data_IF_897225866429
#
_entry.id   IF_897225866429
#
_cell.length_a   1.000
_cell.length_b   1.000
_cell.length_c   1.000
_cell.angle_alpha   90.00
_cell.angle_beta   90.00
_cell.angle_gamma   90.00
#
_symmetry.space_group_name_H-M   'P 1'
#
loop_
_entity.id
_entity.type
_entity.pdbx_description
1 polymer ?
#
# COMPACT_ATOMS: atom_id res chain seq x y z
N UNK A 1 -20.03 7.61 -43.47
CA UNK A 1 -19.19 6.61 -42.19
C UNK A 1 -18.12 6.93 -41.65
N UNK A 2 -16.99 7.86 -42.42
CA UNK A 2 -15.92 8.44 -41.57
C UNK A 2 -16.19 9.49 -40.80
N UNK A 3 -17.11 10.59 -40.67
CA UNK A 3 -17.47 11.16 -39.70
C UNK A 3 -18.33 10.69 -38.32
N UNK A 4 -18.92 9.95 -38.84
CA UNK A 4 -19.61 9.16 -37.88
C UNK A 4 -18.45 8.31 -36.73
N UNK A 5 -17.81 7.66 -37.37
CA UNK A 5 -16.53 6.81 -36.94
C UNK A 5 -15.68 8.23 -35.84
N UNK A 6 -15.58 8.62 -36.51
CA UNK A 6 -14.93 10.20 -35.99
C UNK A 6 -15.64 10.68 -34.52
N UNK A 7 -16.55 11.07 -34.23
CA UNK A 7 -17.80 11.26 -33.19
C UNK A 7 -18.11 9.89 -32.61
N UNK A 8 -17.91 9.06 -32.95
CA UNK A 8 -17.98 8.01 -31.54
C UNK A 8 -16.39 7.50 -31.00
N UNK A 9 -15.48 8.20 -31.84
CA UNK A 9 -13.52 7.54 -30.98
C UNK A 9 -13.42 8.75 -29.75
N UNK A 10 -14.43 10.05 -30.43
CA UNK A 10 -14.24 11.24 -29.50
C UNK A 10 -15.17 10.99 -28.35
N UNK A 11 -15.97 10.64 -28.16
CA UNK A 11 -17.08 10.57 -26.96
C UNK A 11 -16.53 9.33 -26.07
N UNK A 12 -15.56 8.12 -27.08
CA UNK A 12 -15.22 7.25 -25.82
C UNK A 12 -13.83 8.06 -25.46
N UNK A 13 -13.10 8.70 -25.60
CA UNK A 13 -11.56 9.26 -25.21
C UNK A 13 -12.11 10.09 -24.06
N UNK A 14 -13.43 11.19 -24.37
CA UNK A 14 -14.09 12.01 -23.55
C UNK A 14 -14.63 11.20 -22.24
N UNK A 15 -15.11 10.38 -22.64
CA UNK A 15 -15.74 8.95 -21.53
C UNK A 15 -14.59 8.94 -20.66
N UNK A 16 -13.64 8.15 -21.09
CA UNK A 16 -12.59 7.53 -20.81
C UNK A 16 -11.97 8.86 -19.54
N UNK A 17 -11.38 9.83 -20.32
CA UNK A 17 -10.96 10.63 -19.73
C UNK A 17 -11.74 10.74 -18.34
N UNK A 18 -13.31 11.47 -18.43
CA UNK A 18 -13.93 11.73 -17.14
C UNK A 18 -13.91 10.34 -15.93
N UNK A 19 -14.12 9.15 -16.54
CA UNK A 19 -13.86 8.22 -15.90
C UNK A 19 -12.60 7.92 -15.11
N UNK A 20 -11.53 7.87 -15.76
CA UNK A 20 -10.31 8.28 -15.17
C UNK A 20 -10.09 9.72 -13.99
N UNK A 21 -10.85 10.47 -14.12
CA UNK A 21 -10.82 11.61 -13.22
C UNK A 21 -11.59 11.29 -11.91
N UNK A 22 -12.97 10.73 -12.20
CA UNK A 22 -13.59 9.97 -11.25
C UNK A 22 -12.78 8.98 -10.24
N UNK A 23 -11.79 7.94 -11.01
CA UNK A 23 -11.65 6.96 -10.04
C UNK A 23 -10.23 7.58 -9.64
N UNK A 24 -9.52 8.53 -10.01
CA UNK A 24 -9.00 9.24 -9.19
C UNK A 24 -9.10 9.91 -8.07
N UNK A 25 -10.21 10.29 -7.95
CA UNK A 25 -10.96 10.77 -6.49
C UNK A 25 -11.67 10.08 -6.05
N UNK A 26 -12.14 8.82 -6.54
CA UNK A 26 -12.37 8.19 -5.22
C UNK A 26 -11.37 6.76 -4.51
N UNK A 27 -10.56 6.58 -5.56
CA UNK A 27 -9.20 6.09 -5.07
C UNK A 27 -8.50 7.23 -3.54
N UNK A 28 -8.26 8.31 -4.16
CA UNK A 28 -7.73 8.96 -3.09
C UNK A 28 -8.92 9.41 -2.12
N UNK A 29 -10.50 9.09 -2.03
CA UNK A 29 -11.00 9.08 -0.92
C UNK A 29 -11.14 7.88 0.11
N UNK A 30 -10.60 6.72 -1.02
CA UNK A 30 -10.59 5.52 -0.24
C UNK A 30 -9.39 5.47 0.79
N UNK A 31 -8.13 5.94 0.33
CA UNK A 31 -6.81 6.29 1.27
C UNK A 31 -6.10 4.99 0.52
N UNK A 32 -4.58 5.92 1.09
CA UNK A 32 -3.27 4.91 0.57
C UNK A 32 -3.43 3.63 1.27
N UNK A 33 -4.16 3.32 1.97
CA UNK A 33 -3.80 1.60 2.16
C UNK A 33 -4.68 0.82 1.23
N UNK A 34 -5.16 1.26 0.26
CA UNK A 34 -5.92 0.32 -0.39
C UNK A 34 -4.78 0.30 -1.86
N UNK A 35 -3.89 0.74 -1.94
CA UNK A 35 -2.93 0.67 -3.01
C UNK A 35 -1.56 0.11 -2.33
N UNK A 36 -0.90 -0.54 -0.85
CA UNK A 36 -0.23 -1.24 -0.60
C UNK A 36 -0.54 -2.46 -0.02
N UNK A 37 -1.80 -2.40 0.78
CA UNK A 37 -2.02 -3.65 1.97
C UNK A 37 -3.46 -3.83 1.52
N UNK A 38 -3.95 -4.53 0.67
CA UNK A 38 -5.29 -4.62 0.37
C UNK A 38 -5.73 -6.26 0.88
N UNK A 39 -6.94 -6.16 1.72
CA UNK A 39 -7.37 -7.11 2.36
C UNK A 39 -8.46 -7.22 1.37
N UNK A 40 -9.56 -8.76 1.34
CA UNK A 40 -9.62 -9.37 0.80
C UNK A 40 -11.15 -8.65 0.11
N UNK A 41 -11.94 -7.78 0.98
CA UNK A 41 -12.76 -6.62 0.54
C UNK A 41 -12.41 -5.37 -0.49
N UNK A 42 -10.96 -5.06 0.06
CA UNK A 42 -10.31 -3.86 -0.97
C UNK A 42 -10.00 -4.73 -2.11
N UNK A 43 -9.78 -6.15 -2.59
CA UNK A 43 -9.71 -6.43 -4.00
C UNK A 43 -10.81 -6.45 -4.34
N UNK A 44 -11.65 -7.13 -3.94
CA UNK A 44 -13.19 -7.28 -4.54
C UNK A 44 -13.49 -5.89 -4.86
N UNK A 45 -13.51 -5.34 -4.17
CA UNK A 45 -13.97 -3.58 -4.69
C UNK A 45 -13.01 -3.15 -6.23
N UNK A 46 -11.93 -3.02 -5.68
CA UNK A 46 -10.73 -2.59 -7.07
C UNK A 46 -10.96 -3.10 -8.39
N UNK A 47 -11.48 -4.73 -8.61
CA UNK A 47 -11.48 -5.52 -9.65
C UNK A 47 -12.99 -4.97 -9.98
N UNK A 48 -14.27 -4.69 -9.03
CA UNK A 48 -15.64 -4.11 -9.08
C UNK A 48 -15.60 -2.49 -9.95
N UNK A 49 -14.62 -1.91 -9.53
CA UNK A 49 -14.42 -0.70 -9.89
C UNK A 49 -13.96 -0.93 -11.36
N UNK A 50 -12.92 -1.26 -11.63
CA UNK A 50 -11.93 -1.16 -12.34
C UNK A 50 -12.99 -1.61 -13.65
N UNK A 51 -13.57 -2.95 -13.34
CA UNK A 51 -14.87 -3.18 -14.50
C UNK A 51 -15.61 -2.67 -15.11
N UNK A 52 -16.15 -2.07 -13.92
CA UNK A 52 -17.70 -0.93 -14.17
C UNK A 52 -16.77 0.19 -14.92
N UNK A 53 -15.32 0.96 -14.99
CA UNK A 53 -15.17 1.91 -15.46
C UNK A 53 -14.76 1.50 -16.60
N UNK A 54 -14.01 0.44 -17.09
CA UNK A 54 -14.09 0.20 -18.44
C UNK A 54 -15.06 0.00 -19.20
N UNK A 55 -15.98 -0.87 -18.85
CA UNK A 55 -17.86 -1.21 -19.38
C UNK A 55 -18.52 0.53 -19.57
N UNK A 56 -18.41 1.70 -18.91
CA UNK A 56 -19.22 2.87 -18.98
C UNK A 56 -18.03 3.54 -20.04
N UNK A 57 -16.86 3.29 -20.38
CA UNK A 57 -15.76 4.07 -21.39
C UNK A 57 -16.24 3.42 -22.59
N UNK A 58 -16.37 1.84 -22.57
CA UNK A 58 -16.14 1.40 -24.05
C UNK A 58 -17.63 1.18 -24.65
N UNK A 59 -18.27 1.34 -23.87
CA UNK A 59 -20.00 0.67 -24.53
C UNK A 59 -20.78 2.66 -24.62
N UNK A 60 -20.78 2.62 -25.73
CA UNK A 60 -21.84 4.01 -25.62
C UNK A 60 -23.18 3.69 -25.87
N UNK A 61 -23.70 2.68 -26.15
CA UNK A 61 -24.88 2.17 -25.70
C UNK A 61 -25.62 2.71 -23.71
N UNK A 62 -24.67 2.70 -23.19
CA UNK A 62 -24.94 2.20 -21.35
C UNK A 62 -24.94 3.68 -20.93
N UNK A 63 -26.07 3.98 -20.37
CA UNK A 63 -26.42 5.33 -19.52
C UNK A 63 -24.56 5.52 -18.67
N UNK A 64 -24.12 6.54 -19.06
CA UNK A 64 -23.09 6.98 -18.21
C UNK A 64 -23.23 7.11 -16.75
N UNK A 65 -24.74 8.29 -16.71
CA UNK A 65 -25.13 8.59 -15.34
C UNK A 65 -25.23 6.84 -14.62
N UNK A 66 -25.79 6.12 -15.01
CA UNK A 66 -25.92 4.99 -14.26
C UNK A 66 -24.86 4.12 -14.06
N UNK A 67 -23.71 4.19 -14.70
CA UNK A 67 -22.74 3.35 -14.24
C UNK A 67 -21.53 4.30 -13.63
N UNK A 68 -21.89 5.67 -13.28
CA UNK A 68 -20.74 6.68 -12.75
C UNK A 68 -21.76 6.56 -11.11
N UNK A 69 -22.96 6.56 -11.40
CA UNK A 69 -23.39 6.57 -9.81
C UNK A 69 -23.16 5.05 -9.20
N UNK A 70 -22.91 3.70 -10.20
CA UNK A 70 -22.14 3.02 -9.44
C UNK A 70 -21.11 2.90 -9.21
N UNK A 71 -20.05 3.38 -9.91
CA UNK A 71 -18.71 3.84 -9.29
C UNK A 71 -18.72 4.61 -7.88
N UNK A 72 -19.51 5.29 -7.89
CA UNK A 72 -19.70 5.98 -6.92
C UNK A 72 -19.79 5.63 -5.53
N UNK A 73 -20.96 4.45 -5.40
CA UNK A 73 -21.67 3.74 -4.83
C UNK A 73 -20.41 2.89 -4.60
N UNK A 74 -19.67 1.88 -4.99
CA UNK A 74 -18.75 0.43 -5.09
C UNK A 74 -18.04 1.61 -3.69
N UNK A 75 -17.15 3.03 -4.55
CA UNK A 75 -16.19 3.65 -3.91
C UNK A 75 -16.36 4.04 -2.38
N UNK A 76 -17.69 4.56 -1.73
CA UNK A 76 -18.47 4.80 -0.97
C UNK A 76 -18.58 3.45 0.16
N UNK A 77 -18.98 2.45 -0.32
CA UNK A 77 -18.73 1.21 -0.01
C UNK A 77 -17.23 0.73 0.50
N UNK A 78 -16.43 0.79 0.30
CA UNK A 78 -15.35 1.25 0.85
C UNK A 78 -14.73 1.89 1.76
N UNK A 79 -15.36 3.26 1.75
CA UNK A 79 -14.92 4.38 2.76
C UNK A 79 -15.96 3.31 3.95
N UNK A 80 -17.17 3.31 3.45
CA UNK A 80 -18.28 2.54 4.82
C UNK A 80 -17.55 1.66 5.82
N UNK A 81 -16.77 0.44 4.70
CA UNK A 81 -16.16 -0.81 5.19
C UNK A 81 -15.19 -0.56 5.88
N UNK A 82 -14.46 0.67 5.60
CA UNK A 82 -12.97 1.28 6.40
C UNK A 82 -13.60 1.71 8.24
N UNK A 83 -14.37 2.78 8.09
CA UNK A 83 -15.37 3.02 9.18
C UNK A 83 -15.69 2.24 9.78
N UNK A 84 -16.23 1.19 9.58
CA UNK A 84 -17.18 0.37 10.30
C UNK A 84 -15.78 -0.82 11.00
N UNK A 85 -14.64 -1.08 9.94
CA UNK A 85 -14.03 -2.13 10.93
C UNK A 85 -13.06 -1.02 11.71
N UNK A 86 -12.84 0.44 11.61
CA UNK A 86 -11.93 1.16 12.58
C UNK A 86 -12.93 1.20 13.77
N UNK A 87 -14.26 1.29 13.87
CA UNK A 87 -14.72 1.27 14.99
C UNK A 87 -15.46 -0.14 15.56
N UNK A 88 -15.70 -1.15 14.88
CA UNK A 88 -16.05 -2.54 15.59
C UNK A 88 -14.98 -3.59 15.17
N UNK A 89 -14.56 -3.79 15.89
CA UNK A 89 -13.64 -5.50 15.90
C UNK A 89 -14.59 -6.22 15.46
N UNK A 90 -15.95 -6.81 15.56
CA UNK A 90 -16.63 -7.94 15.06
C UNK A 90 -16.75 -7.60 13.56
N UNK A 91 -16.85 -6.74 13.05
CA UNK A 91 -17.17 -6.05 11.50
C UNK A 91 -15.55 -6.10 11.21
N UNK A 92 -14.38 -5.92 11.61
CA UNK A 92 -13.23 -6.20 10.97
C UNK A 92 -13.00 -7.60 10.56
N UNK A 93 -13.43 -8.68 11.87
CA UNK A 93 -13.43 -9.56 11.82
C UNK A 93 -13.92 -10.47 10.58
N UNK A 94 -14.99 -10.01 10.43
CA UNK A 94 -15.54 -10.61 9.35
C UNK A 94 -15.56 -9.98 8.23
N UNK A 95 -15.37 -8.43 7.77
CA UNK A 95 -14.87 -8.09 6.76
C UNK A 95 -13.42 -8.60 6.18
N UNK A 96 -12.60 -8.30 7.39
CA UNK A 96 -11.04 -8.03 7.01
C UNK A 96 -10.36 -9.55 6.90
N UNK A 97 -11.05 -10.26 7.46
CA UNK A 97 -10.56 -11.66 8.28
C UNK A 97 -9.75 -11.37 9.38
N UNK A 98 -9.40 -12.40 9.57
CA UNK A 98 -7.95 -12.98 11.07
C UNK A 98 -7.01 -14.03 10.52
N UNK A 99 -5.88 -13.07 10.82
CA UNK A 99 -4.46 -13.63 10.66
C UNK A 99 -4.27 -15.12 11.44
N UNK A 100 -4.02 -16.00 10.69
CA UNK A 100 -3.93 -17.63 10.90
C UNK A 100 -2.38 -17.87 11.18
N UNK A 101 -2.33 -18.59 12.23
CA UNK A 101 -0.82 -18.68 12.80
C UNK A 101 -0.37 -20.23 12.30
N UNK A 102 0.90 -20.34 11.46
CA UNK A 102 1.31 -21.43 10.24
C UNK A 102 1.80 -22.39 11.01
N UNK A 103 2.75 -22.04 12.03
CA UNK A 103 3.96 -22.33 12.63
C UNK A 103 3.62 -21.24 13.97
N UNK A 104 4.15 -22.36 14.98
CA UNK A 104 3.72 -22.41 16.34
C UNK A 104 4.82 -22.78 16.95
N UNK A 105 5.71 -21.82 17.75
CA UNK A 105 7.12 -22.83 18.33
C UNK A 105 8.19 -23.69 17.64
N UNK A 106 8.23 -23.36 16.43
CA UNK A 106 9.15 -24.17 15.46
C UNK A 106 7.86 -25.55 14.96
N UNK A 107 6.88 -25.62 15.67
CA UNK A 107 5.92 -26.78 15.06
C UNK A 107 5.00 -26.06 13.96
N UNK A 108 5.27 -26.93 12.97
CA UNK A 108 3.54 -26.21 11.53
C UNK A 108 2.38 -26.94 12.06
N UNK A 109 1.66 -26.31 11.65
CA UNK A 109 0.32 -26.58 12.27
C UNK A 109 -0.12 -26.96 11.35
N UNK A 110 -0.85 -27.87 10.36
CA UNK A 110 -1.13 -28.42 9.39
C UNK A 110 -2.46 -28.47 9.15
N UNK A 111 -2.91 -28.23 10.31
CA UNK A 111 -4.64 -28.39 10.41
C UNK A 111 -5.15 -26.57 9.45
N UNK A 112 -3.78 -25.76 10.26
CA UNK A 112 -4.05 -24.35 9.87
C UNK A 112 -3.30 -24.13 7.72
N UNK A 113 -2.79 -25.00 7.75
CA UNK A 113 -2.34 -24.49 6.19
C UNK A 113 -3.34 -25.29 5.36
N UNK A 114 -4.16 -26.18 5.56
CA UNK A 114 -4.91 -26.77 4.55
C UNK A 114 -6.32 -26.05 5.34
N UNK A 115 -6.81 -25.16 6.18
CA UNK A 115 -7.52 -24.51 6.17
C UNK A 115 -7.56 -23.48 5.32
N UNK A 116 -6.37 -22.84 5.50
CA UNK A 116 -6.19 -21.71 4.66
C UNK A 116 -5.64 -22.07 2.73
N UNK A 117 -5.81 -22.96 2.58
CA UNK A 117 -5.51 -23.70 1.45
C UNK A 117 -3.55 -24.09 0.75
N UNK A 118 -3.01 -23.60 1.96
CA UNK A 118 -1.52 -23.39 1.66
C UNK A 118 -1.00 -24.84 1.62
N UNK A 119 -0.05 -24.87 0.83
CA UNK A 119 0.84 -26.06 1.01
C UNK A 119 2.22 -25.86 1.80
N UNK A 120 2.81 -27.57 2.02
CA UNK A 120 4.04 -26.90 2.43
C UNK A 120 5.22 -26.34 1.37
N UNK A 121 5.14 -26.53 0.32
CA UNK A 121 6.23 -26.11 -0.54
C UNK A 121 5.78 -24.26 -0.66
N UNK A 122 4.71 -24.03 -0.69
CA UNK A 122 4.15 -22.77 -0.58
C UNK A 122 4.67 -22.18 0.66
N UNK A 123 4.53 -22.10 1.87
CA UNK A 123 5.07 -22.10 2.84
C UNK A 123 6.80 -21.93 2.67
N UNK A 124 7.26 -22.92 2.10
CA UNK A 124 8.91 -22.86 2.36
C UNK A 124 9.07 -22.19 1.02
N UNK A 125 8.59 -21.53 -0.22
CA UNK A 125 9.26 -20.78 -0.84
C UNK A 125 8.59 -19.01 -0.41
N UNK A 126 7.91 -18.92 0.45
CA UNK A 126 7.48 -18.15 1.60
C UNK A 126 8.63 -17.77 2.17
N UNK A 127 8.73 -18.90 3.05
CA UNK A 127 10.20 -18.55 4.08
C UNK A 127 11.28 -17.95 3.10
N UNK A 128 12.01 -18.35 2.36
CA UNK A 128 12.81 -18.18 1.53
C UNK A 128 13.03 -16.84 0.88
N UNK A 129 11.67 -16.48 -0.14
CA UNK A 129 11.39 -15.17 0.09
C UNK A 129 11.74 -14.01 1.21
N UNK A 130 11.68 -14.57 2.06
CA UNK A 130 11.67 -13.76 3.17
C UNK A 130 13.11 -13.67 3.84
N UNK A 131 14.26 -14.65 3.54
CA UNK A 131 15.51 -14.85 4.13
C UNK A 131 15.67 -16.17 4.97
N UNK A 132 14.54 -16.88 5.17
CA UNK A 132 14.40 -18.18 5.96
C UNK A 132 14.40 -19.72 4.63
N UNK A 133 16.08 -19.75 4.82
CA UNK A 133 16.55 -21.30 3.80
C UNK A 133 16.17 -22.00 4.29
N UNK A 134 15.81 -21.98 6.13
CA UNK A 134 15.85 -23.20 6.93
C UNK A 134 14.29 -23.14 7.77
N UNK A 135 13.45 -23.95 7.76
CA UNK A 135 12.10 -23.76 8.81
C UNK A 135 12.56 -24.25 10.05
N UNK A 136 13.60 -24.85 10.32
CA UNK A 136 13.87 -25.28 11.60
C UNK A 136 13.86 -23.77 12.44
N UNK A 137 14.62 -22.12 11.98
CA UNK A 137 14.84 -21.71 12.59
C UNK A 137 14.03 -20.34 12.63
N UNK A 138 12.98 -20.57 11.94
CA UNK A 138 11.24 -20.28 12.63
C UNK A 138 10.74 -20.56 13.55
N UNK A 139 10.15 -19.08 14.36
CA UNK A 139 9.40 -19.65 15.62
C UNK A 139 7.88 -19.58 15.40
N UNK A 140 7.67 -18.30 14.86
CA UNK A 140 6.53 -18.36 14.44
C UNK A 140 6.13 -17.64 12.71
N UNK A 141 5.09 -18.28 12.05
CA UNK A 141 4.87 -17.68 11.10
C UNK A 141 3.26 -17.31 11.02
N UNK A 142 2.80 -16.85 10.24
CA UNK A 142 1.58 -16.05 10.51
C UNK A 142 1.34 -15.50 9.21
N UNK A 143 -0.04 -16.51 8.70
CA UNK A 143 -1.01 -15.80 7.42
C UNK A 143 -1.69 -14.37 7.86
N UNK A 144 -1.26 -13.57 7.46
CA UNK A 144 -2.12 -12.18 7.25
C UNK A 144 -3.32 -11.94 6.83
N UNK A 145 -4.08 -11.11 6.99
CA UNK A 145 -4.96 -11.26 6.39
C UNK A 145 -5.18 -10.52 4.75
N UNK A 146 -3.75 -9.91 4.91
CA UNK A 146 -3.61 -9.44 2.96
C UNK A 146 -3.14 -10.48 2.18
N UNK A 147 -3.00 -11.86 2.64
CA UNK A 147 -2.33 -12.77 2.39
C UNK A 147 -0.93 -13.14 2.17
N UNK A 148 -0.03 -11.69 3.06
CA UNK A 148 1.31 -12.42 2.91
C UNK A 148 1.61 -13.41 4.40
N UNK A 149 2.31 -14.17 4.35
CA UNK A 149 3.41 -14.47 5.19
C UNK A 149 4.21 -13.65 6.16
N UNK A 150 4.22 -13.44 7.39
CA UNK A 150 4.85 -12.72 8.13
C UNK A 150 5.49 -14.10 9.27
N UNK A 151 7.13 -13.94 8.95
CA UNK A 151 7.79 -14.51 9.71
C UNK A 151 8.38 -14.17 11.13
N UNK A 152 9.18 -15.00 12.19
CA UNK A 152 9.78 -15.00 13.13
C UNK A 152 10.87 -15.43 13.61
N UNK A 153 12.06 -15.28 13.39
CA UNK A 153 12.54 -16.45 14.09
C UNK A 153 12.89 -16.81 15.46
N UNK A 154 13.20 -18.23 15.90
CA UNK A 154 14.43 -18.49 16.59
C UNK A 154 15.27 -17.04 17.45
N UNK A 155 14.76 -16.82 18.85
CA UNK A 155 15.72 -15.97 19.36
C UNK A 155 17.38 -16.22 19.39
N UNK A 156 17.85 -17.54 19.15
CA UNK A 156 18.94 -17.90 18.74
C UNK A 156 19.27 -17.68 17.47
N UNK A 157 18.40 -17.92 16.39
CA UNK A 157 18.60 -17.45 15.09
C UNK A 157 18.34 -15.52 14.82
N UNK A 158 18.44 -15.10 15.92
CA UNK A 158 18.30 -13.35 15.56
C UNK A 158 19.78 -12.49 15.54
N UNK A 159 19.67 -12.18 14.49
CA UNK A 159 21.42 -11.25 14.72
C UNK A 159 20.85 -9.88 16.68
N UNK A 160 22.63 -9.76 16.74
CA UNK A 160 22.67 -9.61 18.31
C UNK A 160 22.33 -7.83 17.40
N UNK A 161 21.75 -7.08 18.32
CA UNK A 161 21.42 -5.59 18.33
C UNK A 161 22.18 -4.65 18.81
N UNK A 162 21.99 -3.89 18.96
CA UNK A 162 22.88 -2.91 19.90
C UNK A 162 22.69 -2.76 21.24
N UNK A 163 21.50 -3.02 21.51
CA UNK A 163 20.61 -2.87 22.88
C UNK A 163 21.21 -4.00 23.45
N UNK A 164 21.61 -5.91 22.72
CA UNK A 164 22.13 -6.50 23.52
C UNK A 164 23.35 -6.69 24.06
N UNK A 165 24.34 -5.78 23.44
CA UNK A 165 25.36 -5.63 23.40
C UNK A 165 25.87 -4.40 24.43
N UNK A 166 24.34 -3.79 25.06
CA UNK A 166 24.78 -2.55 25.79
C UNK A 166 25.16 -1.62 25.03
N UNK A 167 25.38 -1.21 23.56
CA UNK A 167 26.04 -0.07 23.06
C UNK A 167 24.84 0.89 23.34
N UNK A 168 24.94 2.01 23.69
CA UNK A 168 24.42 3.34 24.02
C UNK A 168 24.25 3.95 22.41
N UNK A 169 23.50 4.30 22.16
CA UNK A 169 23.06 4.81 20.79
C UNK A 169 21.99 5.89 21.06
N UNK A 170 22.52 7.40 20.38
CA UNK A 170 21.13 8.45 19.81
C UNK A 170 20.51 8.17 19.32
N UNK A 171 19.00 7.76 19.40
CA UNK A 171 18.25 8.14 18.14
C UNK A 171 18.14 8.95 17.20
N UNK A 172 18.40 8.63 15.24
CA UNK A 172 18.75 9.78 15.06
C UNK A 172 17.28 10.35 14.29
N UNK A 173 16.70 11.44 14.32
CA UNK A 173 15.64 12.24 13.81
C UNK A 173 15.47 11.46 12.53
N UNK A 174 13.77 11.67 12.00
CA UNK A 174 13.45 11.38 10.83
C UNK A 174 14.51 12.30 9.70
N UNK A 175 14.75 12.34 8.57
CA UNK A 175 15.50 12.75 7.84
C UNK A 175 14.42 13.14 6.86
N UNK A 176 14.96 14.46 6.81
CA UNK A 176 13.49 15.69 6.04
C UNK A 176 14.31 15.47 4.66
N UNK A 177 13.64 15.94 3.76
CA UNK A 177 14.15 16.44 2.31
C UNK A 177 13.67 18.13 2.06
N UNK A 178 14.98 18.51 2.29
CA UNK A 178 14.90 20.55 2.01
C UNK A 178 14.90 20.82 0.80
N UNK A 179 15.69 20.15 -0.30
CA UNK A 179 15.60 20.31 -1.46
C UNK A 179 14.78 19.27 -2.26
N UNK A 180 14.11 18.98 -3.45
CA UNK A 180 14.11 18.30 -4.20
C UNK A 180 13.52 18.98 -5.30
N UNK A 181 14.30 18.57 -6.44
CA UNK A 181 14.42 18.91 -7.95
C UNK A 181 14.62 20.31 -8.02
N UNK A 182 15.59 21.64 -7.08
CA UNK A 182 15.68 22.25 -7.10
C UNK A 182 15.71 23.28 -6.15
N UNK A 183 14.20 22.99 -5.72
CA UNK A 183 13.13 23.64 -5.18
C UNK A 183 13.29 23.22 -3.57
N UNK A 184 13.25 24.28 -3.04
CA UNK A 184 13.33 24.74 -1.43
C UNK A 184 11.97 24.32 -1.04
N UNK A 185 12.11 23.24 -0.08
CA UNK A 185 11.02 22.66 0.45
C UNK A 185 10.49 23.42 1.67
N UNK A 186 10.49 24.62 2.30
CA UNK A 186 10.23 25.75 3.06
C UNK A 186 9.73 25.04 4.82
N UNK A 187 8.80 24.45 4.38
CA UNK A 187 7.97 24.12 5.59
C UNK A 187 8.42 22.90 6.56
N UNK A 188 9.53 22.25 4.98
CA UNK A 188 10.60 20.82 6.08
C UNK A 188 11.58 21.59 6.94
N UNK A 189 12.06 22.27 6.18
CA UNK A 189 13.31 23.47 6.71
C UNK A 189 12.70 24.09 8.30
N UNK A 190 11.52 24.84 8.24
CA UNK A 190 11.45 25.08 9.39
C UNK A 190 10.70 23.90 10.58
N UNK A 191 9.88 22.73 10.32
CA UNK A 191 9.68 21.61 10.85
C UNK A 191 11.42 20.97 11.58
N UNK A 192 12.21 21.28 11.05
CA UNK A 192 13.76 20.95 11.20
C UNK A 192 14.20 22.03 12.41
N UNK A 193 12.84 23.07 12.24
CA UNK A 193 14.00 24.26 13.64
C UNK A 193 15.14 25.52 12.83
N UNK A 194 14.87 25.24 11.21
CA UNK A 194 16.09 25.72 10.46
C UNK A 194 15.39 26.51 10.07
N UNK A 195 16.39 27.25 9.29
CA UNK A 195 16.30 28.43 8.61
C UNK A 195 17.10 28.58 7.21
N UNK A 196 16.43 29.59 6.57
CA UNK A 196 17.75 29.71 5.20
C UNK A 196 19.28 30.08 5.22
N UNK A 197 19.54 30.68 6.55
CA UNK A 197 20.71 30.96 6.87
C UNK A 197 21.43 29.96 7.04
N UNK A 198 21.02 29.13 7.53
CA UNK A 198 21.77 27.78 7.94
C UNK A 198 21.56 26.73 6.84
N UNK A 199 20.59 26.67 6.07
CA UNK A 199 21.10 25.91 5.14
C UNK A 199 21.78 26.78 3.92
N UNK A 200 21.83 27.78 3.82
CA UNK A 200 22.80 28.63 3.06
C UNK A 200 24.35 28.50 3.23
N UNK A 201 24.44 28.12 4.71
CA UNK A 201 26.33 27.61 5.62
C UNK A 201 26.55 26.70 5.19
N UNK A 202 25.37 25.73 5.27
CA UNK A 202 25.70 24.13 4.93
C UNK A 202 25.49 23.58 3.77
N UNK A 203 25.19 24.63 2.74
CA UNK A 203 25.74 24.39 0.80
C UNK A 203 27.02 25.10 1.09
N UNK A 204 27.34 25.92 1.47
CA UNK A 204 28.41 26.38 1.17
C UNK A 204 29.53 25.71 1.99
N UNK A 205 29.09 24.76 2.62
CA UNK A 205 30.35 24.40 3.19
C UNK A 205 30.53 22.66 3.16
N UNK A 206 29.35 22.17 2.18
CA UNK A 206 29.64 21.01 1.05
C UNK A 206 29.93 21.58 -0.06
N UNK A 207 30.49 22.68 -0.47
CA UNK A 207 30.82 23.18 -1.89
C UNK A 207 29.96 23.62 -2.97
N UNK A 208 28.45 23.55 -2.73
CA UNK A 208 27.45 23.76 -3.53
C UNK A 208 26.65 25.36 -3.42
N UNK A 209 27.32 25.70 -4.60
CA UNK A 209 26.91 27.69 -4.63
C UNK A 209 25.55 27.23 -5.00
N UNK A 210 24.96 26.76 -5.62
CA UNK A 210 23.34 26.96 -5.76
C UNK A 210 22.45 25.26 -5.78
N UNK A 211 21.56 25.65 -5.05
CA UNK A 211 20.57 24.80 -4.91
C UNK A 211 19.45 23.98 -6.13
N UNK A 212 20.00 24.21 -7.60
CA UNK A 212 19.39 24.02 -8.45
C UNK A 212 20.45 22.95 -9.31
N UNK A 213 21.48 22.78 -8.55
CA UNK A 213 22.54 21.92 -8.43
C UNK A 213 21.63 19.73 -7.89
N UNK A 214 20.93 20.28 -7.57
CA UNK A 214 20.25 18.94 -6.48
C UNK A 214 18.94 18.75 -7.31
N UNK A 215 19.48 17.98 -8.51
CA UNK A 215 18.33 17.65 -9.51
C UNK A 215 17.98 16.15 -9.26
#
# INVERSE_FOLDING_TARGET
>A
MVIIMDNELLLVIARTILVLIILFFLTKCMGKKQVSQMNMYDYLIGITIGSVAADISLDLQKNIIAGISSLIVYGLSGVIVTWLTLKSISARRILCGIPTILVEEGKIIEKNLRKEGIDINELQEEARQNGYFDLSKINYAVLETTGNISFLAKSEDTPLTKGDMKIKQKDEPLSANIIIDGTLLENNLKNMNKDQIWLEKELKNKGYQDIKIFY
#
